data_IF_433618441213
#
_entry.id   IF_433618441213
#
_cell.length_a   1.000
_cell.length_b   1.000
_cell.length_c   1.000
_cell.angle_alpha   90.00
_cell.angle_beta   90.00
_cell.angle_gamma   90.00
#
_symmetry.space_group_name_H-M   'P 1'
#
loop_
_entity.id
_entity.type
_entity.pdbx_description
1 polymer ?
#
# COMPACT_ATOMS: atom_id res chain seq x y z
N UNK A 1 35.90 -35.59 -62.01
CA UNK A 1 34.59 -35.75 -61.47
C UNK A 1 34.45 -35.15 -59.84
N UNK A 2 34.00 -34.33 -59.13
CA UNK A 2 33.99 -33.83 -57.92
C UNK A 2 32.60 -33.87 -57.35
N UNK A 3 32.30 -34.81 -56.42
CA UNK A 3 30.96 -34.88 -56.36
C UNK A 3 30.83 -34.29 -54.65
N UNK A 4 29.97 -33.13 -55.23
CA UNK A 4 29.51 -32.10 -53.63
C UNK A 4 29.00 -33.03 -52.90
N UNK A 5 28.94 -33.46 -51.80
CA UNK A 5 28.45 -33.85 -50.70
C UNK A 5 27.73 -32.78 -50.18
N UNK A 6 26.73 -33.05 -50.03
CA UNK A 6 25.19 -32.08 -49.14
C UNK A 6 24.80 -32.70 -48.18
N UNK A 7 25.19 -31.91 -46.91
CA UNK A 7 24.98 -32.20 -45.70
C UNK A 7 23.27 -31.46 -45.65
N UNK A 8 22.38 -32.55 -45.05
CA UNK A 8 21.12 -31.95 -44.82
C UNK A 8 21.08 -30.88 -43.56
N UNK A 9 20.57 -29.77 -43.83
CA UNK A 9 19.91 -28.93 -42.27
C UNK A 9 19.29 -29.42 -41.96
N UNK A 10 19.42 -29.62 -40.41
CA UNK A 10 18.27 -30.67 -39.77
C UNK A 10 17.26 -28.68 -39.59
N UNK A 11 15.92 -29.20 -39.67
CA UNK A 11 15.02 -28.21 -38.87
C UNK A 11 14.76 -27.58 -37.54
N UNK A 12 15.43 -26.03 -37.49
CA UNK A 12 15.21 -25.43 -36.37
C UNK A 12 14.20 -25.81 -35.86
N UNK A 13 13.56 -26.71 -34.93
CA UNK A 13 12.55 -27.26 -34.05
C UNK A 13 11.98 -25.89 -33.60
N UNK A 14 10.81 -25.10 -33.52
CA UNK A 14 9.98 -24.65 -32.81
C UNK A 14 10.16 -24.46 -31.98
N UNK A 15 10.77 -23.70 -30.48
CA UNK A 15 10.56 -24.20 -28.73
C UNK A 15 9.01 -24.48 -29.00
N UNK A 16 8.71 -25.87 -28.04
CA UNK A 16 7.72 -25.53 -27.61
C UNK A 16 6.81 -24.56 -27.13
N UNK A 17 5.55 -24.17 -27.20
CA UNK A 17 5.06 -23.24 -26.46
C UNK A 17 4.85 -23.30 -25.09
N UNK A 18 5.43 -22.38 -24.09
CA UNK A 18 5.64 -22.50 -23.10
C UNK A 18 4.68 -23.37 -22.40
N UNK A 19 4.56 -23.84 -21.39
CA UNK A 19 4.23 -25.43 -21.13
C UNK A 19 3.24 -24.36 -19.69
N UNK A 20 2.01 -25.07 -19.78
CA UNK A 20 0.84 -24.29 -19.13
C UNK A 20 1.56 -23.87 -17.87
N UNK A 21 2.39 -24.68 -17.32
CA UNK A 21 3.18 -25.15 -16.06
C UNK A 21 4.02 -23.32 -15.97
N UNK A 22 4.61 -23.15 -16.88
CA UNK A 22 5.51 -22.14 -17.19
C UNK A 22 4.70 -20.48 -17.31
N UNK A 23 3.58 -20.82 -17.98
CA UNK A 23 2.79 -19.64 -17.78
C UNK A 23 2.12 -19.54 -16.38
N UNK A 24 1.97 -20.49 -15.92
CA UNK A 24 1.11 -20.08 -14.11
C UNK A 24 2.78 -19.66 -13.76
N UNK A 25 3.56 -19.94 -13.89
CA UNK A 25 4.84 -19.48 -12.55
C UNK A 25 5.07 -18.10 -13.55
N UNK A 26 5.07 -17.65 -14.23
CA UNK A 26 5.17 -16.09 -15.28
C UNK A 26 4.32 -14.99 -14.57
N UNK A 27 2.61 -16.11 -14.49
CA UNK A 27 1.65 -15.03 -14.36
C UNK A 27 1.52 -14.89 -12.88
N UNK A 28 2.58 -15.70 -11.99
CA UNK A 28 2.59 -15.44 -10.37
C UNK A 28 3.72 -14.50 -10.11
N UNK A 29 5.16 -14.76 -10.99
CA UNK A 29 5.77 -13.71 -10.75
C UNK A 29 5.30 -12.47 -11.13
N UNK A 30 4.41 -12.37 -12.19
CA UNK A 30 3.93 -10.73 -12.43
C UNK A 30 2.95 -10.08 -11.32
N UNK A 31 1.75 -11.43 -10.76
CA UNK A 31 0.90 -11.00 -9.90
C UNK A 31 2.11 -10.58 -8.55
N UNK A 32 2.98 -11.11 -8.26
CA UNK A 32 3.97 -10.76 -7.19
C UNK A 32 4.25 -8.95 -6.96
N UNK A 33 5.13 -8.98 -8.82
CA UNK A 33 5.71 -7.43 -9.22
C UNK A 33 4.56 -6.71 -9.18
N UNK A 34 3.11 -6.76 -9.62
CA UNK A 34 2.16 -5.49 -9.34
C UNK A 34 1.87 -5.70 -8.25
N UNK A 35 1.70 -6.64 -6.97
CA UNK A 35 1.20 -6.31 -5.12
C UNK A 35 2.43 -5.98 -4.90
N UNK A 36 3.61 -5.76 -5.30
CA UNK A 36 5.06 -4.89 -4.67
C UNK A 36 4.83 -3.33 -5.26
N UNK A 37 4.61 -3.43 -6.75
CA UNK A 37 4.04 -2.30 -7.20
C UNK A 37 3.21 -0.92 -6.99
N UNK A 38 2.13 -1.82 -6.52
CA UNK A 38 0.89 -1.40 -5.70
C UNK A 38 0.95 -0.74 -4.36
N UNK A 39 2.14 -1.40 -3.41
CA UNK A 39 2.12 -1.02 -2.65
C UNK A 39 3.38 0.24 -2.06
N UNK A 40 4.01 0.20 -3.13
CA UNK A 40 4.87 1.26 -3.30
C UNK A 40 4.41 2.50 -4.12
N UNK A 41 3.27 2.41 -4.97
CA UNK A 41 2.40 3.50 -5.10
C UNK A 41 1.27 4.18 -3.96
N UNK A 42 1.20 2.82 -3.36
CA UNK A 42 0.55 3.38 -2.04
C UNK A 42 1.05 4.23 -1.33
N UNK A 43 2.08 3.76 -0.79
CA UNK A 43 3.44 4.68 0.24
C UNK A 43 3.79 6.06 -0.51
N UNK A 44 4.13 6.22 -1.75
CA UNK A 44 4.47 7.24 -2.39
C UNK A 44 3.25 8.18 -2.47
N UNK A 45 2.08 8.06 -2.80
CA UNK A 45 0.76 8.97 -2.10
C UNK A 45 0.95 9.18 -0.98
N UNK A 46 0.56 8.67 -0.20
CA UNK A 46 0.69 8.99 1.40
C UNK A 46 1.97 9.76 1.76
N UNK A 47 2.99 9.56 1.04
CA UNK A 47 4.13 10.88 1.16
C UNK A 47 3.81 11.74 0.51
N UNK A 48 3.58 12.10 -0.99
CA UNK A 48 3.15 13.40 -1.21
C UNK A 48 1.38 14.00 -0.57
N UNK A 49 1.34 13.45 0.13
CA UNK A 49 0.01 13.67 0.69
C UNK A 49 0.10 14.21 2.01
N UNK A 50 1.09 13.52 2.76
CA UNK A 50 1.84 14.35 4.11
C UNK A 50 2.69 15.95 3.41
N UNK A 51 3.22 15.23 2.64
CA UNK A 51 3.80 16.83 2.10
C UNK A 51 3.13 18.16 1.69
N UNK A 52 1.91 17.31 0.49
CA UNK A 52 1.10 18.64 0.47
C UNK A 52 0.50 19.19 1.16
N UNK A 53 0.23 18.39 2.83
CA UNK A 53 -0.64 18.83 3.50
C UNK A 53 0.37 19.77 4.49
N UNK A 54 1.49 19.66 4.95
CA UNK A 54 2.47 20.21 5.42
C UNK A 54 3.17 21.23 4.53
N UNK A 55 2.85 21.68 3.32
CA UNK A 55 3.15 22.51 2.75
C UNK A 55 2.31 23.39 2.47
N UNK A 56 0.68 23.13 2.90
CA UNK A 56 -0.35 24.29 2.99
C UNK A 56 -0.61 24.79 4.50
N UNK A 57 -0.36 23.80 5.46
CA UNK A 57 0.47 24.05 6.76
C UNK A 57 1.27 25.28 6.86
N UNK A 58 2.68 25.20 6.13
CA UNK A 58 3.43 26.04 6.32
C UNK A 58 3.23 27.78 5.03
N UNK A 59 2.76 27.67 4.46
CA UNK A 59 1.92 28.66 3.21
C UNK A 59 1.22 29.32 4.51
N UNK A 60 0.50 29.07 5.26
CA UNK A 60 -0.71 29.62 6.24
C UNK A 60 0.32 29.62 7.40
N UNK A 61 1.25 29.34 7.92
CA UNK A 61 2.01 29.72 8.92
C UNK A 61 0.88 29.09 10.41
N UNK A 62 0.09 28.27 9.69
CA UNK A 62 -0.04 27.32 10.74
C UNK A 62 0.77 26.66 11.59
N UNK A 63 1.84 26.55 11.15
CA UNK A 63 3.24 25.27 11.61
C UNK A 63 3.31 26.14 12.82
N UNK A 64 2.80 27.51 13.27
CA UNK A 64 3.54 28.45 13.97
C UNK A 64 2.82 28.49 15.36
N UNK A 65 1.57 27.94 15.26
CA UNK A 65 0.57 27.84 16.30
C UNK A 65 0.86 26.89 17.16
N UNK A 66 0.88 26.71 18.47
CA UNK A 66 1.23 25.48 19.48
C UNK A 66 -0.23 24.68 19.47
N UNK A 67 -0.16 23.26 19.46
CA UNK A 67 -1.25 22.20 19.32
C UNK A 67 -2.45 22.41 20.22
N UNK A 68 -1.79 22.96 21.26
CA UNK A 68 -2.97 23.02 22.61
C UNK A 68 -3.67 24.48 22.15
N UNK A 69 -3.10 25.37 21.40
CA UNK A 69 -4.21 26.52 21.12
C UNK A 69 -4.85 25.78 19.69
N UNK A 70 -4.56 25.20 19.20
CA UNK A 70 -5.35 24.96 18.13
C UNK A 70 -6.73 24.05 18.56
N UNK A 71 -6.24 22.88 19.63
CA UNK A 71 -7.49 22.16 20.31
C UNK A 71 -8.49 23.20 20.87
N UNK A 72 -8.27 24.19 21.11
CA UNK A 72 -8.91 25.17 21.68
C UNK A 72 -9.89 26.05 20.49
N UNK A 73 -9.62 25.98 19.35
CA UNK A 73 -10.34 26.88 18.56
C UNK A 73 -10.30 25.72 17.40
N UNK A 74 -9.82 24.84 17.36
CA UNK A 74 -10.90 24.10 16.02
C UNK A 74 -12.24 23.95 16.51
N UNK A 75 -12.77 23.84 17.96
CA UNK A 75 -13.96 23.01 17.50
C UNK A 75 -15.12 24.47 17.25
N UNK A 76 -14.76 25.80 17.33
CA UNK A 76 -15.10 26.80 17.04
C UNK A 76 -14.95 27.06 15.30
N UNK A 77 -13.85 26.61 14.75
CA UNK A 77 -13.66 26.47 13.70
C UNK A 77 -14.60 26.02 12.79
N UNK A 78 -14.84 24.35 13.75
CA UNK A 78 -15.58 23.51 12.84
C UNK A 78 -17.48 24.07 12.46
N UNK A 79 -17.45 24.54 14.11
CA UNK A 79 -18.82 25.51 14.24
C UNK A 79 -19.26 26.62 12.77
N UNK A 80 -18.24 27.58 12.28
CA UNK A 80 -18.12 28.11 11.80
C UNK A 80 -18.14 27.99 10.01
N UNK A 81 -17.44 26.95 10.10
CA UNK A 81 -17.67 26.15 8.57
C UNK A 81 -18.80 25.26 8.25
N UNK A 82 -19.42 25.02 9.54
CA UNK A 82 -21.04 24.60 9.64
C UNK A 82 -20.68 22.53 9.96
N UNK A 83 -19.08 22.63 10.17
CA UNK A 83 -19.48 21.02 10.68
C UNK A 83 -19.93 20.69 11.97
N UNK A 84 -19.92 21.58 12.56
CA UNK A 84 -20.00 21.11 14.34
C UNK A 84 -21.65 20.06 14.27
N UNK A 85 -22.14 19.80 13.58
CA UNK A 85 -23.69 18.58 13.68
C UNK A 85 -23.14 17.17 13.09
N UNK A 86 -22.16 17.06 12.38
CA UNK A 86 -21.11 15.93 12.31
C UNK A 86 -20.11 14.92 13.11
N UNK A 87 -19.76 15.57 14.24
CA UNK A 87 -18.90 15.16 15.08
C UNK A 87 -18.71 14.79 16.28
N UNK A 88 -19.74 14.03 16.53
CA UNK A 88 -20.58 14.10 17.78
C UNK A 88 -20.04 12.45 18.28
N UNK A 89 -19.89 11.84 17.01
CA UNK A 89 -19.47 10.03 17.02
C UNK A 89 -17.72 9.74 17.01
N UNK A 90 -17.29 10.76 17.27
CA UNK A 90 -15.80 10.22 17.66
C UNK A 90 -15.19 10.29 19.17
N UNK A 91 -15.38 9.56 19.68
CA UNK A 91 -15.23 9.39 21.25
C UNK A 91 -13.46 9.67 20.81
N UNK A 92 -12.27 10.06 21.61
CA UNK A 92 -11.14 10.11 21.85
C UNK A 92 -10.96 8.88 22.19
N UNK A 93 -9.72 8.10 21.35
CA UNK A 93 -9.10 6.95 21.67
C UNK A 93 -8.61 6.47 23.20
N UNK A 94 -9.71 6.19 24.02
CA UNK A 94 -8.52 6.16 25.50
C UNK A 94 -7.76 5.10 25.17
N UNK A 95 -6.41 5.56 25.65
CA UNK A 95 -5.69 4.71 26.35
C UNK A 95 -6.20 3.56 27.33
N UNK A 96 -5.76 2.49 26.59
CA UNK A 96 -5.79 0.85 27.30
C UNK A 96 -5.32 0.36 27.03
N UNK A 97 -3.49 0.29 27.61
CA UNK A 97 -3.29 -0.92 27.99
C UNK A 97 -3.82 -1.29 28.95
N UNK A 98 -4.21 -2.58 28.61
CA UNK A 98 -4.74 -3.57 29.39
C UNK A 98 -4.17 -4.68 28.68
N UNK A 99 -3.67 -6.00 30.05
CA UNK A 99 -2.95 -7.43 29.64
C UNK A 99 -3.14 -8.18 28.97
N UNK A 100 -2.61 -8.84 28.29
CA UNK A 100 -2.50 -10.19 27.59
C UNK A 100 -2.85 -10.85 28.80
N UNK A 101 -4.35 -11.42 28.89
CA UNK A 101 -4.93 -12.52 29.34
C UNK A 101 -4.76 -13.43 28.55
N UNK A 102 -3.66 -14.61 28.53
CA UNK A 102 -3.33 -16.08 28.13
C UNK A 102 -4.91 -17.05 28.77
N UNK A 103 -5.44 -17.14 28.00
CA UNK A 103 -6.39 -18.55 28.00
C UNK A 103 -5.57 -20.12 27.57
N UNK A 104 -5.30 -20.81 29.09
CA UNK A 104 -4.65 -22.13 28.31
C UNK A 104 -5.45 -22.99 27.71
N UNK A 105 -5.13 -23.66 26.43
CA UNK A 105 -5.36 -24.51 25.80
C UNK A 105 -5.76 -26.00 26.34
N UNK A 106 -6.71 -26.21 26.17
CA UNK A 106 -7.87 -27.52 26.79
C UNK A 106 -7.22 -28.62 25.86
N UNK A 107 -6.54 -29.42 26.25
CA UNK A 107 -6.16 -30.79 25.52
C UNK A 107 -7.27 -31.64 25.58
N UNK A 108 -7.88 -32.34 24.34
CA UNK A 108 -8.56 -33.89 24.72
C UNK A 108 -7.96 -35.00 25.01
N UNK A 109 -8.56 -35.88 25.62
CA UNK A 109 -8.14 -37.61 26.04
C UNK A 109 -9.05 -37.83 25.36
#
# INVERSE_FOLDING_TARGET
>A
MTTKTETPKKPRGRRPAASITEKIAEAEKLLASLREQARREERENLDKNRKAISDLFKSERLDTIDVEVWRNVVPQLKALVGLAASSESEQPAADKSAPVRETPVEQPA
#
